data_IF_994472270067
#
_entry.id   IF_994472270067
#
_cell.length_a   1.000
_cell.length_b   1.000
_cell.length_c   1.000
_cell.angle_alpha   90.00
_cell.angle_beta   90.00
_cell.angle_gamma   90.00
#
_symmetry.space_group_name_H-M   'P 1'
#
loop_
_entity.id
_entity.type
_entity.pdbx_description
1 polymer ?
#
# COMPACT_ATOMS: atom_id res chain seq x y z
N UNK A 1 16.15 -28.19 -12.05
CA UNK A 1 15.06 -26.70 -11.36
C UNK A 1 15.46 -25.61 -13.06
N UNK A 2 14.10 -25.35 -13.27
CA UNK A 2 14.30 -24.21 -14.07
C UNK A 2 14.43 -23.21 -13.89
N UNK A 3 14.86 -21.87 -13.90
CA UNK A 3 15.16 -20.66 -13.61
C UNK A 3 14.07 -19.86 -13.25
N UNK A 4 13.71 -19.55 -11.80
CA UNK A 4 12.41 -18.90 -12.06
C UNK A 4 12.70 -17.16 -12.81
N UNK A 5 11.73 -17.04 -13.60
CA UNK A 5 12.21 -15.59 -14.47
C UNK A 5 11.70 -14.39 -13.48
N UNK A 6 12.65 -13.95 -13.19
CA UNK A 6 12.39 -12.76 -12.24
C UNK A 6 12.41 -11.19 -14.17
N UNK A 7 11.58 -10.17 -13.57
CA UNK A 7 11.10 -9.51 -14.97
C UNK A 7 11.47 -8.60 -13.86
N UNK A 8 12.77 -7.74 -14.25
CA UNK A 8 12.72 -6.38 -13.64
C UNK A 8 13.12 -5.60 -14.85
N UNK A 9 11.91 -4.44 -15.23
CA UNK A 9 12.54 -3.97 -16.89
C UNK A 9 12.40 -2.26 -15.67
N UNK A 10 13.56 -1.97 -16.23
CA UNK A 10 14.21 -1.00 -16.25
C UNK A 10 14.11 0.11 -17.04
N UNK A 11 13.44 0.97 -17.28
CA UNK A 11 13.01 2.70 -17.76
C UNK A 11 14.13 2.48 -19.19
N UNK A 12 14.08 1.74 -20.06
CA UNK A 12 14.49 1.10 -20.76
C UNK A 12 13.16 0.98 -21.72
N UNK A 13 12.37 1.44 -23.08
CA UNK A 13 12.20 1.02 -23.79
C UNK A 13 12.67 -0.03 -24.63
N UNK A 14 11.96 -1.20 -24.10
CA UNK A 14 12.66 -2.52 -24.66
C UNK A 14 11.62 -2.85 -26.35
N UNK A 15 12.58 -2.96 -27.11
CA UNK A 15 12.04 -3.39 -28.24
C UNK A 15 10.62 -4.08 -28.27
N UNK A 16 9.59 -3.48 -29.47
CA UNK A 16 8.64 -4.51 -29.71
C UNK A 16 8.75 -6.08 -29.21
N UNK A 17 9.89 -6.66 -30.43
CA UNK A 17 9.74 -7.95 -30.55
C UNK A 17 10.43 -8.43 -28.96
N UNK A 18 10.67 -7.94 -27.63
CA UNK A 18 11.23 -8.16 -26.81
C UNK A 18 10.25 -8.58 -25.85
N UNK A 19 9.22 -7.50 -25.99
CA UNK A 19 8.24 -7.46 -25.44
C UNK A 19 7.14 -8.61 -25.85
N UNK A 20 6.75 -8.66 -27.12
CA UNK A 20 6.38 -9.95 -27.58
C UNK A 20 6.73 -11.64 -26.77
N UNK A 21 7.91 -11.69 -27.03
CA UNK A 21 8.86 -12.84 -26.62
C UNK A 21 9.11 -12.80 -24.88
N UNK A 22 8.64 -12.05 -23.97
CA UNK A 22 8.22 -11.82 -22.71
C UNK A 22 6.70 -12.47 -22.48
N UNK A 23 5.96 -11.57 -22.93
CA UNK A 23 4.16 -11.62 -23.12
C UNK A 23 4.05 -13.77 -23.64
N UNK A 24 4.65 -13.74 -24.76
CA UNK A 24 4.74 -15.49 -25.01
C UNK A 24 4.81 -16.32 -23.57
N UNK A 25 5.92 -16.03 -23.12
CA UNK A 25 6.60 -16.86 -21.66
C UNK A 25 5.57 -16.40 -20.28
N UNK A 26 4.31 -15.33 -20.28
CA UNK A 26 3.82 -15.00 -19.10
C UNK A 26 3.03 -15.76 -18.66
N UNK A 27 2.97 -17.78 -18.69
CA UNK A 27 2.26 -18.48 -18.05
C UNK A 27 3.33 -18.95 -16.93
N UNK A 28 4.81 -18.88 -16.99
CA UNK A 28 5.72 -18.41 -16.06
C UNK A 28 5.93 -17.42 -14.87
N UNK A 29 5.18 -16.47 -15.22
CA UNK A 29 5.33 -15.77 -14.51
C UNK A 29 5.23 -15.72 -13.00
N UNK A 30 5.89 -14.94 -12.01
CA UNK A 30 5.97 -15.64 -10.72
C UNK A 30 5.92 -13.71 -10.15
N UNK A 31 6.70 -13.13 -10.31
CA UNK A 31 7.11 -11.64 -10.34
C UNK A 31 6.69 -10.73 -11.20
N UNK A 32 6.03 -9.42 -11.23
CA UNK A 32 6.68 -8.44 -12.14
C UNK A 32 6.69 -7.20 -11.34
N UNK A 33 7.69 -6.13 -12.26
CA UNK A 33 8.35 -5.13 -11.73
C UNK A 33 8.14 -4.24 -12.66
N UNK A 34 7.25 -3.48 -12.89
CA UNK A 34 7.10 -2.46 -14.48
C UNK A 34 7.14 -0.85 -13.85
N UNK A 35 7.81 -0.13 -14.23
CA UNK A 35 7.51 1.32 -14.52
C UNK A 35 7.22 1.65 -15.31
N UNK A 36 6.12 1.86 -15.49
CA UNK A 36 5.18 2.98 -16.72
C UNK A 36 5.18 4.20 -17.09
N UNK A 37 5.70 4.42 -18.05
CA UNK A 37 5.69 5.60 -18.67
C UNK A 37 3.81 5.83 -18.92
N UNK A 38 3.68 7.18 -19.61
CA UNK A 38 2.00 7.41 -19.80
C UNK A 38 1.40 6.91 -21.38
N UNK A 39 2.36 6.00 -22.13
CA UNK A 39 2.04 6.15 -23.25
C UNK A 39 2.25 4.10 -23.03
N UNK A 40 2.13 3.95 -22.05
CA UNK A 40 2.40 2.44 -21.98
C UNK A 40 0.63 1.52 -22.35
N UNK A 41 0.82 0.65 -23.11
CA UNK A 41 -0.20 -0.36 -23.99
C UNK A 41 0.00 -1.54 -22.75
N UNK A 42 -0.82 -1.73 -22.21
CA UNK A 42 -1.84 -2.50 -21.18
C UNK A 42 -1.99 -4.09 -22.08
N UNK A 43 -1.50 -4.57 -23.36
CA UNK A 43 -1.95 -5.23 -23.73
C UNK A 43 -0.75 -6.43 -23.12
N UNK A 44 0.03 -6.16 -22.70
CA UNK A 44 1.23 -7.50 -22.02
C UNK A 44 0.16 -8.46 -20.90
N UNK A 45 -0.85 -7.25 -20.00
CA UNK A 45 -1.64 -7.74 -19.04
C UNK A 45 -2.87 -8.83 -19.51
N UNK A 46 -2.86 -8.90 -20.69
CA UNK A 46 -3.57 -9.74 -21.03
C UNK A 46 -3.55 -11.27 -20.98
N UNK A 47 -4.52 -12.02 -20.35
CA UNK A 47 -4.51 -13.44 -20.83
C UNK A 47 -3.85 -13.86 -19.36
N UNK A 48 -3.99 -15.40 -19.04
CA UNK A 48 -3.67 -16.22 -18.11
C UNK A 48 -2.17 -16.09 -17.64
N UNK A 49 -1.89 -15.71 -16.30
CA UNK A 49 -0.80 -15.65 -15.66
C UNK A 49 -0.77 -16.97 -14.49
N UNK A 50 -1.38 -17.86 -14.63
CA UNK A 50 -1.02 -18.77 -13.37
C UNK A 50 -0.16 -18.69 -12.49
N UNK A 51 1.12 -18.59 -12.36
CA UNK A 51 2.03 -18.62 -11.36
C UNK A 51 2.16 -17.37 -10.95
N UNK A 52 1.61 -16.35 -11.14
CA UNK A 52 2.26 -14.41 -10.82
C UNK A 52 0.98 -14.36 -9.23
N UNK A 53 2.13 -14.47 -8.33
CA UNK A 53 2.11 -13.75 -7.01
C UNK A 53 2.28 -12.40 -6.95
N UNK A 54 3.21 -11.71 -7.32
CA UNK A 54 3.26 -10.76 -7.43
C UNK A 54 3.40 -9.94 -8.46
N UNK A 55 2.46 -8.43 -8.27
CA UNK A 55 3.04 -7.29 -9.13
C UNK A 55 3.28 -5.77 -8.86
N UNK A 56 3.95 -5.37 -9.16
CA UNK A 56 5.03 -3.75 -8.60
C UNK A 56 4.27 -2.89 -9.70
N UNK A 57 3.65 -1.93 -9.76
CA UNK A 57 3.60 -1.15 -10.90
C UNK A 57 3.38 0.64 -10.68
N UNK A 58 4.70 1.34 -11.08
CA UNK A 58 5.16 2.47 -10.68
C UNK A 58 5.06 3.36 -11.78
N UNK A 59 3.96 4.58 -11.85
CA UNK A 59 4.33 5.48 -12.62
C UNK A 59 5.50 6.53 -12.70
N UNK A 60 5.95 6.70 -13.59
CA UNK A 60 7.13 7.95 -13.88
C UNK A 60 6.02 9.18 -13.48
N UNK A 61 4.96 9.36 -13.74
CA UNK A 61 4.65 11.22 -13.25
C UNK A 61 3.12 10.90 -13.28
N UNK A 62 2.99 12.62 -12.26
CA UNK A 62 1.71 12.30 -11.76
C UNK A 62 0.75 13.13 -13.00
N UNK A 63 1.37 12.97 -14.31
CA UNK A 63 0.16 13.07 -15.22
C UNK A 63 -0.79 12.06 -15.73
N UNK A 64 -2.31 12.40 -15.64
CA UNK A 64 -2.90 11.32 -16.33
C UNK A 64 -2.84 10.28 -17.12
N UNK A 65 -2.49 9.46 -16.56
CA UNK A 65 -2.42 7.76 -16.87
C UNK A 65 -3.74 7.41 -18.20
N UNK A 66 -3.52 7.08 -18.79
CA UNK A 66 -4.38 5.77 -19.34
C UNK A 66 -5.06 5.29 -18.30
N UNK A 67 -6.82 5.16 -17.78
CA UNK A 67 -7.37 4.20 -16.96
C UNK A 67 -7.01 2.77 -17.45
N UNK A 68 -6.60 1.99 -16.78
CA UNK A 68 -6.42 0.52 -16.47
C UNK A 68 -7.68 0.07 -16.69
N UNK A 69 -7.97 -1.04 -17.93
CA UNK A 69 -9.37 -1.36 -17.91
C UNK A 69 -9.18 -2.98 -17.29
N UNK A 70 -10.35 -3.11 -16.55
CA UNK A 70 -10.55 -3.72 -16.12
C UNK A 70 -10.85 -5.64 -16.10
N UNK A 71 -10.58 -5.96 -17.22
CA UNK A 71 -10.69 -7.45 -17.99
C UNK A 71 -8.69 -7.72 -18.04
N UNK A 72 -8.03 -7.00 -17.75
CA UNK A 72 -6.78 -7.04 -17.99
C UNK A 72 -5.80 -8.34 -17.09
N UNK A 73 -6.97 -8.08 -15.54
CA UNK A 73 -5.88 -9.04 -14.34
C UNK A 73 -6.58 -10.26 -13.76
N UNK A 74 -8.19 -10.75 -14.50
CA UNK A 74 -9.11 -11.42 -13.88
C UNK A 74 -8.08 -12.97 -13.75
N UNK A 75 -7.33 -13.49 -14.24
CA UNK A 75 -6.40 -14.78 -14.48
C UNK A 75 -5.09 -14.94 -13.69
N UNK A 76 -5.18 -14.15 -12.56
CA UNK A 76 -4.24 -14.26 -11.62
C UNK A 76 -4.54 -14.77 -10.50
N UNK A 77 -4.91 -16.37 -10.52
CA UNK A 77 -5.11 -16.87 -9.55
C UNK A 77 -4.14 -17.01 -8.29
N UNK A 78 -3.13 -17.45 -8.46
CA UNK A 78 -1.96 -16.78 -7.49
C UNK A 78 -1.87 -15.52 -7.01
N UNK A 79 -1.89 -14.55 -7.40
CA UNK A 79 -1.86 -13.13 -6.75
C UNK A 79 -2.10 -12.90 -5.64
N UNK A 80 -1.08 -12.29 -5.08
CA UNK A 80 -1.07 -12.46 -3.43
C UNK A 80 -0.65 -11.17 -3.16
N UNK A 81 0.41 -10.42 -3.47
CA UNK A 81 1.05 -9.05 -3.44
C UNK A 81 0.66 -8.07 -4.32
N UNK A 82 0.53 -6.84 -4.22
CA UNK A 82 0.27 -5.65 -5.19
C UNK A 82 1.03 -4.69 -4.81
N UNK A 83 1.91 -3.70 -5.22
CA UNK A 83 2.20 -2.25 -4.83
C UNK A 83 1.87 -1.77 -6.29
N UNK A 84 1.39 -0.63 -6.14
CA UNK A 84 0.64 0.39 -6.79
C UNK A 84 1.24 1.74 -6.91
N UNK A 85 2.03 2.58 -7.09
CA UNK A 85 2.28 3.90 -7.29
C UNK A 85 1.69 4.53 -8.68
N UNK A 86 1.08 5.96 -7.84
CA UNK A 86 0.35 6.66 -8.64
C UNK A 86 -0.36 6.55 -10.01
N UNK A 87 -0.54 5.95 -10.26
CA UNK A 87 -1.97 5.48 -11.18
C UNK A 87 -3.28 5.72 -10.65
N UNK A 88 -4.03 6.11 -11.82
CA UNK A 88 -5.31 6.23 -11.67
C UNK A 88 -5.74 4.54 -11.69
N UNK A 89 -6.33 3.46 -11.36
CA UNK A 89 -6.34 2.38 -11.57
C UNK A 89 -8.22 2.84 -11.26
N UNK A 90 -8.59 1.86 -12.16
CA UNK A 90 -10.25 1.66 -12.33
C UNK A 90 -10.08 0.33 -10.76
N UNK A 91 -11.46 0.32 -9.80
CA UNK A 91 -11.06 -0.42 -8.63
C UNK A 91 -11.22 -1.87 -8.94
N UNK A 92 -11.59 -2.48 -10.32
CA UNK A 92 -11.84 -3.79 -10.87
C UNK A 92 -10.87 -4.20 -11.79
N UNK A 93 -9.59 -3.88 -11.24
CA UNK A 93 -8.56 -3.92 -12.16
C UNK A 93 -8.00 -5.44 -11.62
N UNK A 94 -8.21 -5.54 -10.13
CA UNK A 94 -7.17 -6.75 -9.88
C UNK A 94 -8.47 -7.71 -8.93
N UNK A 95 -8.06 -9.07 -8.26
CA UNK A 95 -8.78 -10.00 -8.03
C UNK A 95 -8.55 -9.30 -5.93
N UNK A 96 -9.07 -8.13 -5.62
CA UNK A 96 -8.57 -7.85 -4.22
C UNK A 96 -8.90 -8.62 -3.42
N UNK A 97 -9.98 -9.45 -3.21
CA UNK A 97 -10.45 -10.46 -2.67
C UNK A 97 -8.98 -11.39 -2.27
N UNK A 98 -8.23 -12.16 -2.80
CA UNK A 98 -7.45 -13.16 -2.55
C UNK A 98 -6.23 -12.15 -2.20
N UNK A 99 -5.70 -10.82 -2.11
CA UNK A 99 -4.57 -10.12 -2.01
C UNK A 99 -4.25 -10.54 -0.21
N UNK A 100 -2.91 -10.71 0.23
CA UNK A 100 -2.68 -10.90 1.45
C UNK A 100 -1.70 -9.70 1.52
N UNK A 101 -0.82 -8.55 0.62
CA UNK A 101 -0.15 -7.66 0.66
C UNK A 101 -0.20 -6.94 -0.05
N UNK A 102 -0.84 -5.82 -0.02
CA UNK A 102 -1.22 -4.19 -0.65
C UNK A 102 -0.12 -3.17 -0.07
N UNK A 103 0.48 -2.39 -0.92
CA UNK A 103 1.34 -1.28 -0.71
C UNK A 103 0.43 -0.36 -1.95
N UNK A 104 -0.52 0.76 -1.72
CA UNK A 104 -0.69 2.26 -2.64
C UNK A 104 0.30 3.28 -2.20
N UNK A 105 0.37 3.82 -3.17
CA UNK A 105 0.18 5.14 -3.21
C UNK A 105 -0.61 6.13 -4.21
N UNK A 106 -1.97 6.50 -3.67
CA UNK A 106 -3.34 6.74 -3.80
C UNK A 106 -4.02 7.75 -2.45
N UNK A 107 -5.29 9.23 -3.44
CA UNK A 107 -5.65 9.36 -2.46
C UNK A 107 -6.65 8.23 -1.03
N UNK A 108 -6.78 8.80 -0.22
CA UNK A 108 -7.86 8.30 0.78
C UNK A 108 -8.93 7.68 0.21
N UNK A 109 -9.94 8.23 -0.46
CA UNK A 109 -11.00 7.90 -0.60
C UNK A 109 -11.33 6.23 -1.36
N UNK A 110 -10.08 6.12 -2.84
CA UNK A 110 -9.51 5.22 -3.40
C UNK A 110 -9.08 4.06 -2.56
N UNK A 111 -8.29 4.22 -1.90
CA UNK A 111 -7.83 3.56 -1.07
C UNK A 111 -8.46 2.72 -0.36
N UNK A 112 -9.42 4.01 -0.23
CA UNK A 112 -11.11 2.97 1.32
C UNK A 112 -11.59 2.20 0.25
N UNK A 113 -12.03 2.28 -1.04
CA UNK A 113 -12.79 1.22 -2.24
C UNK A 113 -11.55 0.10 -2.73
N UNK A 114 -10.74 0.36 -2.65
CA UNK A 114 -9.47 -1.17 -3.43
C UNK A 114 -10.23 -2.24 -1.53
N UNK A 115 -9.24 -1.63 -0.35
CA UNK A 115 -9.80 -1.89 0.92
C UNK A 115 -11.20 -2.77 1.43
N UNK A 116 -12.19 -2.46 0.66
CA UNK A 116 -13.48 -2.61 1.01
C UNK A 116 -13.45 -4.23 0.27
N UNK A 117 -12.89 -4.28 -0.74
CA UNK A 117 -12.24 -5.83 -1.06
C UNK A 117 -11.94 -6.61 -1.07
N UNK A 118 -10.55 -6.34 -0.46
CA UNK A 118 -9.03 -6.67 0.14
C UNK A 118 -9.19 -7.30 1.74
N UNK A 119 -10.17 -8.48 1.72
CA UNK A 119 -10.74 -8.60 3.17
C UNK A 119 -9.94 -9.39 3.69
N UNK A 120 -8.95 -10.11 2.90
CA UNK A 120 -7.54 -11.17 3.64
C UNK A 120 -6.43 -10.41 3.78
N UNK A 121 -6.47 -9.26 3.08
CA UNK A 121 -4.94 -8.29 3.77
C UNK A 121 -4.34 -9.09 5.05
N UNK A 122 -3.43 -8.62 5.36
CA UNK A 122 -2.45 -9.31 6.50
C UNK A 122 -1.44 -7.80 6.59
N UNK A 123 -0.83 -7.36 5.45
CA UNK A 123 0.16 -6.32 5.14
C UNK A 123 -1.07 -5.37 4.55
N UNK A 124 -0.06 -3.93 5.43
CA UNK A 124 -1.14 -2.90 4.71
C UNK A 124 -0.32 -1.67 4.70
N UNK A 125 0.36 -1.05 3.37
CA UNK A 125 0.84 0.08 3.63
C UNK A 125 0.24 1.07 2.72
N UNK A 126 -0.09 2.52 3.13
CA UNK A 126 -0.30 3.29 2.31
C UNK A 126 0.44 4.40 2.41
N UNK A 127 0.55 5.24 1.15
CA UNK A 127 1.01 6.35 1.03
C UNK A 127 0.04 7.57 0.80
N UNK A 128 -0.31 8.42 1.64
CA UNK A 128 -1.55 8.84 1.25
C UNK A 128 -1.09 10.51 1.03
N UNK A 129 -2.04 10.85 -0.13
CA UNK A 129 -1.71 12.48 -0.36
C UNK A 129 -3.29 12.96 -0.85
N UNK A 130 -3.42 14.62 -0.99
CA UNK A 130 -4.78 14.99 -1.50
C UNK A 130 -5.06 15.36 0.01
N UNK A 131 -6.21 16.15 0.02
CA UNK A 131 -7.81 16.27 0.70
C UNK A 131 -8.18 14.67 0.74
N UNK A 132 -8.70 14.81 2.26
CA UNK A 132 -9.69 13.55 2.32
C UNK A 132 -10.99 14.60 2.43
N UNK A 133 -11.55 14.19 0.56
CA UNK A 133 -13.46 13.91 0.64
C UNK A 133 -13.86 13.14 1.89
N UNK A 134 -14.89 13.03 2.00
CA UNK A 134 -15.57 11.93 2.51
C UNK A 134 -15.12 10.67 2.18
N UNK A 135 -14.86 10.23 3.34
CA UNK A 135 -14.28 8.98 2.95
C UNK A 135 -15.17 7.85 3.56
N UNK A 136 -15.31 6.71 2.67
CA UNK A 136 -16.70 5.82 3.07
C UNK A 136 -15.74 5.11 4.27
N UNK A 137 -16.85 4.97 5.29
CA UNK A 137 -16.94 4.41 6.54
C UNK A 137 -17.02 3.02 6.85
N UNK A 138 -16.55 2.74 7.65
CA UNK A 138 -16.35 0.96 8.20
C UNK A 138 -16.01 -0.20 6.93
N UNK A 139 -14.79 0.17 7.02
CA UNK A 139 -13.41 -0.57 6.38
C UNK A 139 -13.24 -1.78 7.58
N UNK A 140 -13.52 -2.75 6.51
CA UNK A 140 -13.36 -3.87 7.92
C UNK A 140 -11.79 -4.91 7.12
N UNK A 141 -10.98 -5.01 8.13
CA UNK A 141 -10.25 -5.75 7.31
C UNK A 141 -9.96 -6.82 8.45
N UNK A 142 -10.65 -7.94 8.80
CA UNK A 142 -10.26 -8.90 9.35
C UNK A 142 -8.99 -9.49 9.98
N UNK A 143 -8.21 -9.58 8.94
CA UNK A 143 -6.95 -10.09 9.01
C UNK A 143 -5.41 -9.61 8.67
N UNK A 144 -5.74 -8.62 9.46
CA UNK A 144 -4.69 -7.02 8.85
C UNK A 144 -3.80 -7.49 10.01
N UNK A 145 -2.67 -7.60 10.01
CA UNK A 145 -1.87 -7.71 10.88
C UNK A 145 -0.95 -6.54 11.50
N UNK A 146 -0.35 -5.62 10.18
CA UNK A 146 0.24 -5.08 10.07
C UNK A 146 0.11 -3.65 8.61
N UNK A 147 -0.39 -2.34 9.37
CA UNK A 147 -0.81 -1.56 8.75
C UNK A 147 0.08 -0.17 8.98
N UNK A 148 0.88 0.07 8.03
CA UNK A 148 1.79 1.19 8.12
C UNK A 148 1.02 2.42 7.19
N UNK A 149 1.08 3.60 7.64
CA UNK A 149 0.41 4.76 6.85
C UNK A 149 1.67 5.82 6.88
N UNK A 150 1.66 6.52 5.52
CA UNK A 150 2.48 7.85 5.42
C UNK A 150 2.35 8.44 4.58
N UNK A 151 2.47 9.69 5.01
CA UNK A 151 1.89 10.62 4.34
C UNK A 151 2.78 11.62 3.00
N UNK A 152 2.71 11.52 1.67
CA UNK A 152 3.42 12.13 0.74
C UNK A 152 3.29 13.53 0.77
N UNK A 153 4.27 14.16 0.63
CA UNK A 153 4.87 15.46 0.93
C UNK A 153 4.35 16.20 -0.18
N UNK A 154 3.40 17.07 0.19
CA UNK A 154 2.59 18.10 -1.01
C UNK A 154 1.84 18.71 -0.13
N UNK A 155 1.47 19.98 -1.41
CA UNK A 155 0.77 21.27 -1.04
C UNK A 155 -0.56 21.57 0.11
N UNK A 156 -1.04 19.96 0.56
CA UNK A 156 -2.05 20.05 0.67
C UNK A 156 -1.85 19.28 2.34
N UNK A 157 -2.66 19.94 3.61
CA UNK A 157 -2.59 19.14 4.95
C UNK A 157 -3.21 17.45 4.53
N UNK A 158 -2.51 16.53 4.93
CA UNK A 158 -2.90 15.02 5.00
C UNK A 158 -4.33 15.10 5.52
N UNK A 159 -5.08 14.16 5.38
CA UNK A 159 -6.67 14.47 5.70
C UNK A 159 -6.83 13.02 6.83
N UNK A 160 -7.57 14.13 8.09
CA UNK A 160 -6.80 13.76 9.37
C UNK A 160 -7.86 12.97 10.07
N UNK A 161 -8.21 11.73 9.10
CA UNK A 161 -9.19 11.03 9.94
C UNK A 161 -9.15 9.26 9.53
N UNK A 162 -8.41 9.36 8.72
CA UNK A 162 -8.41 7.89 7.68
C UNK A 162 -8.67 6.80 8.87
N UNK A 163 -7.69 6.79 9.92
CA UNK A 163 -7.82 5.64 11.06
C UNK A 163 -9.03 5.63 11.56
N UNK A 164 -10.48 6.39 11.56
CA UNK A 164 -11.47 6.31 11.96
C UNK A 164 -12.38 5.62 11.27
N UNK A 165 -12.28 5.37 9.74
CA UNK A 165 -12.88 4.29 8.84
C UNK A 165 -12.44 2.98 8.34
N UNK A 166 -11.49 2.67 9.54
CA UNK A 166 -10.60 1.29 9.24
C UNK A 166 -11.59 0.58 10.78
N UNK A 167 -11.44 -0.21 10.73
CA UNK A 167 -11.71 -1.79 11.87
C UNK A 167 -10.59 -2.75 11.37
N UNK A 168 -9.38 -2.98 12.32
CA UNK A 168 -8.92 -4.30 12.31
C UNK A 168 -8.10 -5.06 13.17
N UNK A 169 -9.12 -6.11 13.53
CA UNK A 169 -9.16 -6.72 14.93
C UNK A 169 -8.41 -7.13 15.04
N UNK A 170 -7.45 -8.05 14.45
CA UNK A 170 -6.18 -8.62 13.56
C UNK A 170 -4.73 -7.61 13.69
N UNK A 171 -4.94 -6.55 14.68
CA UNK A 171 -3.54 -5.49 14.13
C UNK A 171 -2.44 -6.22 15.51
N UNK A 172 -1.96 -6.03 14.93
CA UNK A 172 -0.53 -5.72 16.17
C UNK A 172 0.84 -5.33 15.90
N UNK A 173 0.75 -4.57 14.86
CA UNK A 173 1.35 -3.56 14.10
C UNK A 173 1.06 -2.43 13.54
N UNK A 174 1.05 -1.11 14.25
CA UNK A 174 0.58 0.35 13.70
C UNK A 174 1.67 1.08 13.30
N UNK A 175 2.25 1.85 12.31
CA UNK A 175 3.62 2.66 12.20
C UNK A 175 2.25 3.88 11.52
N UNK A 176 2.23 5.10 11.82
CA UNK A 176 1.17 6.16 11.77
C UNK A 176 1.86 7.67 12.25
N UNK A 177 1.85 8.41 11.21
CA UNK A 177 2.55 9.59 11.35
C UNK A 177 1.22 10.69 12.43
N UNK A 178 2.25 11.32 13.12
CA UNK A 178 1.39 12.45 14.06
C UNK A 178 0.54 13.07 13.13
N UNK A 179 0.71 13.50 12.07
CA UNK A 179 -0.39 14.24 11.60
C UNK A 179 -1.29 13.83 10.97
N UNK A 180 -1.25 12.25 11.07
CA UNK A 180 -2.69 11.55 10.71
C UNK A 180 -3.49 11.45 11.72
N UNK A 181 -3.39 11.92 13.05
CA UNK A 181 -3.28 11.73 14.61
C UNK A 181 -4.25 13.09 15.15
N UNK A 182 -4.15 14.14 14.59
CA UNK A 182 -4.46 15.31 14.95
C UNK A 182 -6.13 15.40 14.47
N UNK A 183 -6.56 16.30 15.28
CA UNK A 183 -6.03 17.25 16.39
C UNK A 183 -5.95 16.86 17.88
N UNK A 184 -5.87 15.48 18.07
CA UNK A 184 -5.92 15.10 19.17
C UNK A 184 -5.47 13.34 19.18
N UNK A 185 -4.14 13.29 19.50
CA UNK A 185 -3.82 12.03 18.75
C UNK A 185 -3.99 11.41 19.82
N UNK A 186 -4.23 11.23 21.19
CA UNK A 186 -4.42 9.77 22.28
C UNK A 186 -5.68 9.39 21.79
N UNK A 187 -6.86 10.78 21.12
CA UNK A 187 -8.47 9.77 21.65
C UNK A 187 -8.55 9.21 20.21
N UNK A 188 -7.88 9.51 19.06
CA UNK A 188 -7.57 8.78 18.19
C UNK A 188 -7.42 7.84 17.98
N UNK A 189 -6.48 7.52 18.56
CA UNK A 189 -5.65 6.10 18.85
C UNK A 189 -6.07 5.46 19.75
N UNK A 190 -6.86 5.81 20.76
CA UNK A 190 -7.71 4.98 21.62
C UNK A 190 -8.76 4.85 21.22
N UNK A 191 -9.92 5.59 20.35
CA UNK A 191 -10.76 5.38 19.58
C UNK A 191 -10.93 4.03 18.67
N UNK A 192 -9.57 4.12 17.77
CA UNK A 192 -9.11 3.20 16.70
C UNK A 192 -9.11 1.96 17.15
N UNK A 193 -7.95 1.69 18.70
CA UNK A 193 -8.23 0.80 19.19
C UNK A 193 -9.67 -0.21 19.72
N UNK A 194 -10.02 1.16 20.32
CA UNK A 194 -11.44 0.37 20.94
C UNK A 194 -12.23 -0.47 19.97
N UNK A 195 -12.17 0.32 18.50
CA UNK A 195 -13.28 0.24 17.91
C UNK A 195 -12.82 -0.98 17.42
N UNK A 196 -11.30 -1.71 16.81
CA UNK A 196 -10.69 -2.66 15.88
C UNK A 196 -11.08 -3.43 17.14
N UNK A 197 -10.83 -3.02 18.17
CA UNK A 197 -10.67 -4.24 19.51
C UNK A 197 -9.09 -5.33 19.44
N UNK A 198 -8.40 -4.28 19.25
CA UNK A 198 -7.31 -5.07 18.57
C UNK A 198 -6.19 -5.02 19.80
N UNK A 199 -4.97 -6.01 19.57
CA UNK A 199 -3.88 -6.06 20.84
C UNK A 199 -2.63 -5.57 19.94
N UNK A 200 -2.38 -4.28 20.05
CA UNK A 200 -1.14 -3.80 19.41
C UNK A 200 -0.05 -4.08 20.31
N UNK A 201 0.90 -5.12 19.51
CA UNK A 201 2.15 -5.32 20.28
C UNK A 201 3.62 -3.98 19.47
N UNK A 202 2.87 -3.57 18.36
CA UNK A 202 4.33 -2.41 18.55
C UNK A 202 3.42 -1.24 17.78
N UNK A 203 3.51 -0.43 18.53
CA UNK A 203 3.26 1.45 17.95
C UNK A 203 4.15 2.10 17.50
N UNK A 204 4.12 2.51 16.39
CA UNK A 204 5.13 3.15 15.57
C UNK A 204 4.91 4.86 15.36
N UNK A 205 5.17 5.81 16.16
CA UNK A 205 4.69 7.13 16.15
C UNK A 205 5.91 8.15 14.69
N UNK A 206 5.22 8.29 13.66
CA UNK A 206 6.22 8.79 12.75
C UNK A 206 5.86 10.26 12.59
N UNK A 207 6.73 10.80 12.18
CA UNK A 207 6.92 12.59 11.87
C UNK A 207 7.89 13.82 12.78
N UNK A 208 8.05 14.74 12.06
CA UNK A 208 9.09 15.36 12.31
C UNK A 208 8.55 16.84 13.53
N UNK A 209 7.30 16.26 13.86
CA UNK A 209 6.26 17.79 14.41
C UNK A 209 5.52 16.87 15.76
N UNK A 210 5.69 17.17 16.85
CA UNK A 210 4.98 16.32 17.80
C UNK A 210 4.20 17.14 18.52
N UNK A 211 2.51 17.08 18.71
CA UNK A 211 1.82 17.55 19.38
C UNK A 211 1.69 17.52 20.80
N UNK A 212 2.20 15.83 21.33
CA UNK A 212 2.32 15.28 22.23
C UNK A 212 3.38 15.02 22.66
N UNK A 213 3.75 14.93 23.68
CA UNK A 213 4.98 14.51 24.31
C UNK A 213 5.06 12.75 24.11
N UNK A 214 6.18 12.42 23.99
CA UNK A 214 6.70 10.67 24.19
C UNK A 214 6.27 10.22 25.44
N UNK A 215 6.53 10.72 26.44
CA UNK A 215 6.19 10.59 27.83
C UNK A 215 4.98 10.64 28.32
N UNK A 216 3.77 11.17 27.23
CA UNK A 216 2.48 10.96 27.28
C UNK A 216 1.65 10.24 26.46
N UNK A 217 2.40 9.36 25.53
CA UNK A 217 2.12 8.03 24.52
C UNK A 217 2.44 7.22 25.22
N UNK A 218 3.47 6.83 26.11
CA UNK A 218 3.94 5.85 27.16
C UNK A 218 3.24 5.56 28.28
N UNK A 219 2.79 6.53 28.82
CA UNK A 219 1.86 6.86 30.11
C UNK A 219 -0.12 6.37 29.18
N UNK A 220 -0.15 6.78 28.45
CA UNK A 220 -1.76 6.31 28.00
C UNK A 220 -1.92 4.63 27.51
N UNK A 221 -0.69 4.62 26.69
CA UNK A 221 -0.70 2.97 26.52
C UNK A 221 0.42 1.95 26.57
N UNK A 222 0.74 2.22 28.04
CA UNK A 222 1.44 1.31 29.12
C UNK A 222 1.34 -0.27 28.57
N UNK A 223 0.09 -0.56 28.18
CA UNK A 223 -0.12 -2.11 27.87
C UNK A 223 0.23 -2.53 26.49
N UNK A 224 0.86 -1.90 25.41
CA UNK A 224 1.84 -1.80 24.46
C UNK A 224 3.44 -2.08 24.43
N UNK A 225 3.81 -3.23 24.12
CA UNK A 225 5.09 -3.56 24.60
C UNK A 225 6.08 -3.06 24.03
N UNK A 226 5.72 -2.31 22.75
CA UNK A 226 7.00 -1.77 22.11
C UNK A 226 6.26 -0.40 21.57
N UNK A 227 6.62 0.65 21.81
CA UNK A 227 6.28 2.07 21.50
C UNK A 227 7.80 2.50 21.11
N UNK A 228 7.57 3.21 19.62
CA UNK A 228 8.80 3.84 19.25
C UNK A 228 8.42 5.03 18.67
N UNK A 229 9.07 5.67 18.49
CA UNK A 229 9.27 7.20 17.87
C UNK A 229 10.29 7.45 17.17
N UNK A 230 9.74 7.83 15.09
CA UNK A 230 10.70 7.70 14.63
C UNK A 230 10.63 9.36 14.11
N UNK A 231 11.51 10.13 14.09
CA UNK A 231 11.48 11.14 13.41
C UNK A 231 12.30 11.49 12.08
N UNK A 232 12.88 10.32 11.28
CA UNK A 232 13.19 10.19 10.30
C UNK A 232 12.13 10.94 9.12
N UNK A 233 12.38 12.09 8.82
CA UNK A 233 11.63 12.46 7.26
C UNK A 233 12.05 11.41 6.22
N UNK A 234 10.38 10.86 5.82
CA UNK A 234 10.57 10.13 4.76
C UNK A 234 10.60 11.23 3.79
N UNK A 235 11.75 11.71 3.05
CA UNK A 235 11.70 12.46 2.06
C UNK A 235 11.39 10.91 0.74
N UNK A 236 11.19 11.48 -0.24
CA UNK A 236 10.33 10.57 -1.47
C UNK A 236 11.78 9.77 -1.54
N UNK A 237 12.74 10.27 -2.12
CA UNK A 237 13.66 9.33 -2.37
C UNK A 237 14.62 8.09 -1.15
N UNK A 238 14.17 8.52 0.13
CA UNK A 238 14.49 7.62 1.45
C UNK A 238 13.64 6.31 0.82
N UNK A 239 11.89 7.05 0.93
CA UNK A 239 10.68 6.08 1.12
C UNK A 239 11.08 5.02 -0.22
N UNK A 240 11.64 5.19 -1.90
CA UNK A 240 11.79 4.30 -2.58
C UNK A 240 12.94 3.65 -2.04
N UNK A 241 13.68 3.64 -1.66
CA UNK A 241 15.50 3.23 -0.61
C UNK A 241 14.60 1.98 0.17
N UNK A 242 13.80 2.45 1.41
CA UNK A 242 13.24 1.77 2.70
C UNK A 242 12.04 0.68 1.45
N UNK A 243 11.58 0.87 0.99
CA UNK A 243 10.34 -0.21 0.55
C UNK A 243 11.92 -1.00 -0.75
N UNK A 244 12.58 -0.77 -0.65
CA UNK A 244 13.34 -1.60 -1.57
C UNK A 244 14.25 -2.14 -0.68
N UNK A 245 14.31 -1.93 0.56
CA UNK A 245 14.72 -2.23 1.78
C UNK A 245 13.71 -3.72 2.60
N UNK A 246 12.73 -3.39 2.92
CA UNK A 246 11.86 -3.77 2.97
C UNK A 246 11.44 -5.62 2.65
N UNK A 247 11.94 -5.10 1.12
CA UNK A 247 11.41 -6.32 0.23
C UNK A 247 12.35 -7.94 0.51
N UNK A 248 13.13 -7.51 1.61
CA UNK A 248 13.78 -8.76 2.04
C UNK A 248 13.34 -9.57 3.50
N UNK A 249 12.43 -9.12 4.13
CA UNK A 249 12.23 -9.24 5.41
C UNK A 249 10.61 -10.46 5.66
N UNK A 250 9.96 -10.61 4.15
CA UNK A 250 8.46 -11.58 3.98
C UNK A 250 8.93 -12.41 3.21
N UNK A 251 10.09 -13.14 3.50
CA UNK A 251 9.75 -14.94 2.99
C UNK A 251 10.09 -15.94 4.32
#
# INVERSE_FOLDING_TARGET
MEPNIFIETVQKTLPDECVAVLIAHRHRWEYIKLAVASEFDVQWAQGAMPLLRQIEIEADTWTEVPPLHPTHWHDVPRLRSVTLGKLFSSIDIFPWSQLTSLTLIYEPMECSAILQQAVQLVYCHLVLFGDSGPIPANVQLPSLETLILTPLHGDGEPGTHYLETLTAPALHTLEVPESFLLPSPLDMLRSFISRSRCRLQQLCITGDTRSVSESMYLYEFEDIPAILFDMSLIDYESYAEKLAQQRYIVL
#
